data_IF_999451411874
#
_entry.id   IF_999451411874
#
_cell.length_a   1.000
_cell.length_b   1.000
_cell.length_c   1.000
_cell.angle_alpha   90.00
_cell.angle_beta   90.00
_cell.angle_gamma   90.00
#
_symmetry.space_group_name_H-M   'P 1'
#
loop_
_entity.id
_entity.type
_entity.pdbx_description
1 polymer ?
#
# COMPACT_ATOMS: atom_id res chain seq x y z
N UNK A 1 27.85 26.74 11.46
CA UNK A 1 26.50 26.36 12.32
C UNK A 1 25.93 25.03 11.73
N UNK A 2 25.32 24.20 12.38
CA UNK A 2 25.75 22.90 11.84
C UNK A 2 24.05 22.45 11.24
N UNK A 3 24.41 21.71 10.49
CA UNK A 3 23.23 20.75 9.99
C UNK A 3 21.76 20.95 10.54
N UNK A 4 21.64 22.50 10.21
CA UNK A 4 19.57 22.43 9.97
C UNK A 4 19.42 23.67 8.43
N UNK A 5 19.09 23.11 7.57
CA UNK A 5 18.19 24.11 7.09
C UNK A 5 17.27 24.47 7.54
N UNK A 6 17.46 26.02 8.15
CA UNK A 6 16.07 26.65 8.95
C UNK A 6 14.86 26.65 7.69
N UNK A 7 14.28 26.07 7.94
CA UNK A 7 12.91 25.08 7.03
C UNK A 7 11.90 26.80 7.03
N UNK A 8 12.09 27.62 6.31
CA UNK A 8 11.15 28.98 6.11
C UNK A 8 9.59 28.70 7.29
N UNK A 9 9.04 29.61 8.08
CA UNK A 9 8.25 29.37 8.66
C UNK A 9 6.72 29.25 7.57
N UNK A 10 6.74 29.65 6.71
CA UNK A 10 5.81 29.42 5.25
C UNK A 10 5.72 28.13 5.15
N UNK A 11 7.29 27.24 4.90
CA UNK A 11 6.88 25.51 4.52
C UNK A 11 7.20 24.78 5.60
N UNK A 12 7.42 25.42 7.29
CA UNK A 12 6.64 24.57 8.12
C UNK A 12 5.25 24.43 8.15
N UNK A 13 4.75 25.74 8.16
CA UNK A 13 3.32 25.79 8.19
C UNK A 13 2.34 25.06 7.39
N UNK A 14 2.96 24.90 6.05
CA UNK A 14 2.79 23.85 4.59
C UNK A 14 2.87 22.52 5.18
N UNK A 15 4.12 22.25 5.69
CA UNK A 15 3.92 20.49 5.93
C UNK A 15 3.11 20.10 7.18
N UNK A 16 2.65 21.07 8.15
CA UNK A 16 1.71 21.04 9.30
C UNK A 16 0.50 20.78 8.81
N UNK A 17 0.34 21.16 7.51
CA UNK A 17 -1.05 20.77 6.88
C UNK A 17 -1.36 19.79 6.09
N UNK A 18 -0.13 19.40 5.62
CA UNK A 18 0.09 17.96 4.67
C UNK A 18 0.26 16.43 6.27
N UNK A 19 0.84 16.86 6.82
CA UNK A 19 0.63 15.87 7.86
C UNK A 19 -0.64 16.12 8.53
N UNK A 20 -1.36 17.18 9.14
CA UNK A 20 -2.84 17.15 9.33
C UNK A 20 -3.81 15.97 8.16
N UNK A 21 -3.29 16.19 6.96
CA UNK A 21 -4.09 15.18 5.75
C UNK A 21 -3.64 13.93 5.50
N UNK A 22 -2.35 13.85 5.72
CA UNK A 22 -1.64 12.14 6.10
C UNK A 22 -2.26 11.42 7.59
N UNK A 23 -2.47 12.07 8.49
CA UNK A 23 -3.12 11.32 9.72
C UNK A 23 -4.56 11.74 9.23
N UNK A 24 -5.42 12.15 8.32
CA UNK A 24 -6.28 12.11 7.78
C UNK A 24 -6.76 11.01 7.07
N UNK A 25 -5.73 10.69 6.34
CA UNK A 25 -5.52 9.16 5.47
C UNK A 25 -5.77 7.91 6.28
N UNK A 26 -4.46 7.91 7.51
CA UNK A 26 -4.78 7.36 8.77
C UNK A 26 -5.85 6.76 9.33
N UNK A 27 -6.37 7.79 9.62
CA UNK A 27 -7.57 7.73 10.81
C UNK A 27 -8.80 7.49 10.07
N UNK A 28 -8.99 7.68 8.91
CA UNK A 28 -10.19 7.24 7.88
C UNK A 28 -10.04 5.57 7.71
N UNK A 29 -8.99 5.28 7.66
CA UNK A 29 -8.72 3.52 7.76
C UNK A 29 -9.30 3.12 8.96
N UNK A 30 -8.46 3.72 10.12
CA UNK A 30 -8.82 2.96 11.23
C UNK A 30 -9.78 2.90 11.99
N UNK A 31 -10.70 4.06 11.61
CA UNK A 31 -12.68 3.90 11.48
C UNK A 31 -12.87 3.08 10.74
N UNK A 32 -12.46 2.30 9.84
CA UNK A 32 -13.66 1.17 9.48
C UNK A 32 -13.77 -0.48 10.89
N UNK A 33 -12.21 -0.24 11.38
CA UNK A 33 -12.32 -1.05 12.92
C UNK A 33 -13.66 -0.54 13.77
N UNK A 34 -13.50 0.92 13.81
CA UNK A 34 -14.43 1.65 14.99
C UNK A 34 -16.15 1.33 14.75
N UNK A 35 -16.29 1.93 13.34
CA UNK A 35 -17.33 2.28 12.61
C UNK A 35 -18.19 1.47 12.08
N UNK A 36 -17.64 -0.19 11.21
CA UNK A 36 -18.10 -1.42 11.13
C UNK A 36 -17.53 -2.26 11.76
N UNK A 37 -16.40 -2.72 12.66
CA UNK A 37 -15.79 -3.65 12.64
C UNK A 37 -15.55 -4.85 12.06
N UNK A 38 -14.97 -4.51 10.55
CA UNK A 38 -15.25 -5.56 9.55
C UNK A 38 -15.87 -6.22 9.09
N UNK A 39 -17.63 -6.10 9.48
CA UNK A 39 -18.71 -6.97 9.22
C UNK A 39 -18.72 -6.12 8.19
N UNK A 40 -19.10 -7.01 7.27
CA UNK A 40 -19.81 -6.77 5.67
C UNK A 40 -20.91 -6.25 5.40
N UNK A 41 -21.71 -5.31 5.42
CA UNK A 41 -23.47 -5.30 5.07
C UNK A 41 -24.03 -6.92 3.91
N UNK A 42 -25.24 -7.02 4.54
CA UNK A 42 -25.59 -8.27 4.33
C UNK A 42 -25.91 -9.07 2.85
N UNK A 43 -25.75 -7.45 2.33
CA UNK A 43 -26.13 -7.50 0.49
C UNK A 43 -24.90 -7.42 0.02
N UNK A 44 -23.48 -6.88 0.34
CA UNK A 44 -22.14 -6.82 -0.50
C UNK A 44 -21.98 -8.17 -0.82
N UNK A 45 -21.13 -7.70 -2.33
CA UNK A 45 -20.03 -8.41 -2.39
C UNK A 45 -19.16 -9.53 -1.57
N UNK A 46 -18.57 -9.02 -0.60
CA UNK A 46 -17.76 -8.95 0.75
C UNK A 46 -19.09 -10.16 1.60
N UNK A 47 -19.65 -10.13 2.18
CA UNK A 47 -20.91 -10.76 2.73
C UNK A 47 -20.92 -12.29 1.75
N UNK A 48 -21.66 -11.75 0.13
CA UNK A 48 -21.50 -13.40 -0.52
C UNK A 48 -20.41 -13.67 -0.25
N UNK A 49 -19.19 -13.33 -0.86
CA UNK A 49 -18.15 -13.94 -0.64
C UNK A 49 -17.64 -14.69 0.89
N UNK A 50 -17.93 -14.56 1.64
CA UNK A 50 -17.68 -14.58 3.53
C UNK A 50 -18.68 -15.72 3.24
N UNK A 51 -20.16 -16.09 3.03
CA UNK A 51 -20.88 -17.26 2.85
C UNK A 51 -20.53 -17.97 1.94
N UNK A 52 -20.42 -18.25 0.80
CA UNK A 52 -20.07 -19.06 -0.26
C UNK A 52 -18.34 -19.39 0.31
N UNK A 53 -17.17 -18.78 1.17
CA UNK A 53 -15.99 -19.29 1.66
C UNK A 53 -16.28 -20.04 2.63
N UNK A 54 -17.11 -19.96 3.63
CA UNK A 54 -17.67 -20.35 4.57
C UNK A 54 -18.54 -21.53 4.80
N UNK A 55 -19.01 -21.90 3.66
CA UNK A 55 -19.47 -23.30 3.02
C UNK A 55 -18.66 -24.11 2.49
N UNK A 56 -17.35 -24.24 1.93
CA UNK A 56 -16.51 -24.94 1.65
C UNK A 56 -15.80 -25.46 2.43
N UNK A 57 -15.90 -26.94 2.20
CA UNK A 57 -15.02 -27.58 3.18
C UNK A 57 -13.68 -27.67 3.40
N UNK A 58 -13.25 -26.78 2.08
CA UNK A 58 -11.30 -26.77 2.34
C UNK A 58 -11.03 -25.69 2.80
N UNK A 59 -11.72 -24.28 2.16
CA UNK A 59 -11.20 -22.96 3.02
C UNK A 59 -11.08 -23.26 4.37
N UNK A 60 -9.67 -23.06 5.35
CA UNK A 60 -9.34 -22.78 6.73
C UNK A 60 -10.13 -21.39 7.15
N UNK A 61 -9.80 -20.61 6.57
CA UNK A 61 -10.32 -19.29 7.34
C UNK A 61 -11.11 -18.58 6.01
N UNK A 62 -12.20 -18.46 5.92
CA UNK A 62 -13.74 -17.60 4.75
C UNK A 62 -12.94 -15.97 5.52
N UNK A 63 -12.44 -15.30 5.95
CA UNK A 63 -12.12 -14.46 5.94
C UNK A 63 -10.87 -13.74 5.08
N UNK A 64 -9.92 -14.93 4.65
CA UNK A 64 -8.71 -14.63 4.56
C UNK A 64 -8.24 -13.78 3.61
N UNK A 65 -9.28 -13.20 2.28
CA UNK A 65 -9.56 -12.47 1.66
C UNK A 65 -9.30 -10.87 2.20
N UNK A 66 -10.53 -11.06 3.21
CA UNK A 66 -10.65 -9.55 4.06
C UNK A 66 -9.10 -9.43 4.99
N UNK A 67 -8.68 -10.24 5.16
CA UNK A 67 -7.64 -10.32 6.56
C UNK A 67 -6.83 -9.82 5.56
N UNK A 68 -6.00 -10.16 4.21
CA UNK A 68 -5.48 -9.84 3.78
C UNK A 68 -5.20 -8.57 3.15
N UNK A 69 -6.61 -7.90 2.54
CA UNK A 69 -6.93 -6.54 2.45
C UNK A 69 -6.64 -5.71 3.69
N UNK A 70 -7.33 -6.38 5.23
CA UNK A 70 -6.93 -5.32 5.72
C UNK A 70 -5.58 -4.83 6.87
N UNK A 71 -4.71 -5.96 6.33
CA UNK A 71 -3.08 -6.12 6.64
C UNK A 71 -2.37 -5.13 5.71
N UNK A 72 -2.66 -4.99 4.72
CA UNK A 72 -2.15 -3.98 3.92
C UNK A 72 -3.26 -2.33 3.85
N UNK A 73 -3.74 -2.27 4.19
CA UNK A 73 -4.60 -1.14 4.43
C UNK A 73 -4.16 -0.41 5.88
N UNK A 74 -3.95 -1.67 7.28
CA UNK A 74 -3.05 -0.86 8.11
C UNK A 74 -1.55 -0.35 8.33
N UNK A 75 -0.88 -1.12 6.82
CA UNK A 75 0.35 -0.50 6.84
C UNK A 75 0.16 0.54 5.85
N UNK A 76 -0.35 0.37 5.49
CA UNK A 76 -0.49 1.74 4.44
C UNK A 76 -0.49 3.18 5.41
N UNK A 77 -1.54 2.75 6.14
CA UNK A 77 -2.40 3.98 7.45
C UNK A 77 -1.33 4.00 8.51
N UNK A 78 -0.23 3.10 8.87
CA UNK A 78 0.87 3.10 9.57
C UNK A 78 1.92 3.89 8.85
N UNK A 79 2.26 3.76 7.84
CA UNK A 79 3.23 4.73 6.90
C UNK A 79 2.48 6.17 6.55
N UNK A 80 1.12 6.37 6.52
CA UNK A 80 0.46 7.56 6.04
C UNK A 80 1.04 8.13 7.71
N UNK A 81 0.62 7.29 8.78
CA UNK A 81 1.06 8.23 10.21
C UNK A 81 2.54 8.69 10.59
N UNK A 82 3.80 7.58 9.72
CA UNK A 82 5.14 7.78 10.03
C UNK A 82 5.42 9.33 9.06
N UNK A 83 4.92 9.02 7.33
CA UNK A 83 5.03 10.14 6.64
C UNK A 83 4.76 11.67 7.23
N UNK A 84 3.36 11.50 8.15
CA UNK A 84 3.14 12.88 9.01
C UNK A 84 3.68 13.48 9.75
N UNK A 85 4.41 12.15 10.75
CA UNK A 85 5.54 12.80 11.70
C UNK A 85 6.58 13.21 10.71
N UNK A 86 7.28 12.54 10.14
CA UNK A 86 8.18 13.47 9.35
C UNK A 86 8.22 14.54 8.90
N UNK A 87 6.93 15.37 8.82
CA UNK A 87 6.23 16.36 7.81
C UNK A 87 6.21 17.92 9.32
N UNK A 88 5.72 17.04 10.28
CA UNK A 88 5.81 17.56 11.65
C UNK A 88 7.24 17.94 12.24
N UNK A 89 8.18 17.09 12.05
CA UNK A 89 9.33 17.63 12.53
C UNK A 89 10.01 17.45 11.38
N UNK A 90 9.68 17.67 10.36
CA UNK A 90 10.62 18.48 8.91
C UNK A 90 11.84 17.54 8.62
N UNK A 91 11.73 16.19 9.10
CA UNK A 91 12.68 15.34 9.16
C UNK A 91 12.47 15.06 7.56
N UNK A 92 11.97 15.84 6.65
CA UNK A 92 11.76 15.59 5.25
C UNK A 92 12.93 15.18 3.61
N UNK A 93 13.85 15.04 4.77
CA UNK A 93 14.92 14.36 3.26
C UNK A 93 15.34 13.30 2.56
N UNK A 94 15.01 12.10 3.14
CA UNK A 94 15.14 10.93 2.49
C UNK A 94 14.01 9.80 2.52
N UNK A 95 13.27 10.05 3.72
CA UNK A 95 12.23 9.05 4.20
C UNK A 95 11.04 9.09 3.82
N UNK A 96 10.64 10.24 3.53
CA UNK A 96 8.96 10.74 2.42
C UNK A 96 9.11 9.94 0.67
N UNK A 97 10.16 9.61 0.63
CA UNK A 97 9.95 8.54 -0.34
C UNK A 97 9.89 7.29 -0.26
N UNK A 98 10.48 6.22 0.48
CA UNK A 98 9.75 5.09 0.80
C UNK A 98 8.69 4.60 1.47
N UNK A 99 8.29 5.96 2.12
CA UNK A 99 6.91 5.40 2.83
C UNK A 99 6.11 5.93 1.49
N UNK A 100 5.85 6.65 1.10
CA UNK A 100 5.18 7.06 0.10
C UNK A 100 4.99 5.61 -1.10
N UNK A 101 5.92 5.19 -1.64
CA UNK A 101 6.47 3.95 -2.18
C UNK A 101 5.55 3.15 -1.44
N UNK A 102 5.85 2.41 -0.36
CA UNK A 102 5.25 1.74 0.49
C UNK A 102 3.59 1.72 1.16
N UNK A 103 3.19 2.86 1.24
CA UNK A 103 1.65 3.36 1.14
C UNK A 103 1.37 3.03 -0.39
N UNK A 104 1.61 3.59 -1.45
CA UNK A 104 1.03 3.42 -2.98
C UNK A 104 1.11 1.88 -3.34
N UNK A 105 2.63 0.48 -2.68
CA UNK A 105 2.31 -0.92 -3.12
C UNK A 105 1.63 -1.24 -2.53
N UNK A 106 0.80 -1.28 -0.99
CA UNK A 106 0.13 -1.57 -0.16
C UNK A 106 -1.36 -1.52 -0.63
N UNK A 107 -1.70 -0.05 -1.34
CA UNK A 107 -2.67 -0.10 -1.51
C UNK A 107 -3.23 -0.10 -2.49
N UNK A 108 -2.50 -0.64 -3.70
CA UNK A 108 -2.18 -1.33 -5.13
C UNK A 108 -2.27 -2.89 -4.59
N UNK A 109 -1.59 -3.23 -3.64
CA UNK A 109 -2.00 -4.72 -3.35
C UNK A 109 -3.07 -5.04 -2.80
N UNK A 110 -4.04 -3.93 -2.15
CA UNK A 110 -5.31 -4.87 -1.64
C UNK A 110 -6.38 -4.19 -3.06
N UNK A 111 -6.38 -3.24 -3.57
CA UNK A 111 -7.06 -3.29 -4.40
C UNK A 111 -6.53 -4.49 -5.44
N UNK A 112 -5.50 -5.13 -5.96
CA UNK A 112 -4.96 -5.86 -6.68
C UNK A 112 -5.88 -7.40 -6.47
N UNK A 113 -6.02 -7.82 -4.98
CA UNK A 113 -6.57 -8.80 -3.74
C UNK A 113 -8.42 -8.93 -4.49
N UNK A 114 -8.95 -7.92 -4.75
CA UNK A 114 -9.98 -7.34 -4.70
C UNK A 114 -10.81 -6.98 -6.08
N UNK A 115 -9.97 -6.79 -7.18
CA UNK A 115 -9.84 -6.71 -8.39
C UNK A 115 -10.57 -5.91 -9.25
N UNK A 116 -11.26 -5.52 -10.32
CA UNK A 116 -12.37 -4.46 -10.40
C UNK A 116 -12.83 -3.65 -9.87
N UNK A 117 -13.28 -2.41 -10.46
CA UNK A 117 -13.72 -1.51 -9.88
C UNK A 117 -15.10 -0.87 -10.08
N UNK A 118 -16.40 -1.22 -9.91
CA UNK A 118 -16.71 -2.15 -8.72
C UNK A 118 -16.41 -3.75 -8.89
N UNK A 119 -16.20 -4.28 -7.80
CA UNK A 119 -15.27 -5.70 -7.54
C UNK A 119 -16.52 -6.48 -8.04
N UNK A 120 -17.03 -6.79 -9.32
CA UNK A 120 -17.89 -7.77 -10.41
C UNK A 120 -16.88 -9.07 -10.68
N UNK A 121 -15.90 -9.11 -10.32
CA UNK A 121 -15.02 -10.43 -10.24
C UNK A 121 -15.62 -11.54 -9.50
N UNK A 122 -15.16 -12.72 -9.35
CA UNK A 122 -16.14 -14.34 -9.03
C UNK A 122 -15.23 -14.32 -7.70
N UNK A 123 -16.03 -15.07 -6.58
CA UNK A 123 -15.00 -14.68 -5.09
C UNK A 123 -13.92 -16.02 -5.65
N UNK A 124 -13.68 -16.57 -6.02
CA UNK A 124 -12.82 -18.04 -6.54
C UNK A 124 -11.42 -17.24 -6.89
N UNK A 125 -11.48 -15.72 -7.70
CA UNK A 125 -10.67 -15.13 -8.53
C UNK A 125 -9.83 -14.45 -7.13
N UNK A 126 -11.10 -13.70 -6.10
CA UNK A 126 -10.07 -12.91 -5.05
C UNK A 126 -9.76 -13.82 -4.16
N UNK A 127 -9.92 -15.29 -3.84
CA UNK A 127 -9.30 -16.33 -3.20
C UNK A 127 -8.04 -16.46 -3.41
N UNK A 128 -8.12 -17.05 -5.00
CA UNK A 128 -6.83 -17.09 -5.11
C UNK A 128 -5.81 -16.05 -5.48
N UNK A 129 -6.22 -14.47 -5.43
CA UNK A 129 -5.07 -13.50 -5.13
C UNK A 129 -4.71 -13.59 -3.71
N UNK A 130 -5.74 -13.48 -3.28
CA UNK A 130 -5.47 -13.72 -1.53
C UNK A 130 -4.08 -14.49 -1.23
N UNK A 131 -4.50 -15.98 -1.50
CA UNK A 131 -3.47 -16.65 -1.60
C UNK A 131 -2.13 -17.39 -1.94
N UNK A 132 -2.20 -16.53 -3.37
CA UNK A 132 -0.68 -16.11 -4.08
C UNK A 132 0.24 -15.36 -2.86
N UNK A 133 -0.73 -13.94 -2.19
CA UNK A 133 -0.43 -13.48 -1.01
C UNK A 133 0.75 -14.01 0.02
N UNK A 134 -0.61 -15.27 0.01
CA UNK A 134 -0.14 -15.92 1.53
C UNK A 134 1.08 -16.50 1.08
N UNK A 135 1.32 -17.08 0.07
CA UNK A 135 2.28 -17.70 0.03
C UNK A 135 3.45 -17.58 -0.58
N UNK A 136 3.24 -16.37 -1.11
CA UNK A 136 4.55 -15.56 -0.85
C UNK A 136 4.83 -15.13 0.04
N UNK A 137 4.40 -14.65 0.82
CA UNK A 137 4.76 -14.28 2.37
C UNK A 137 5.19 -15.27 3.30
N UNK A 138 4.27 -16.35 3.55
CA UNK A 138 5.24 -17.75 4.03
C UNK A 138 6.17 -18.27 3.50
N UNK A 139 6.54 -18.09 2.25
CA UNK A 139 7.71 -18.54 1.63
C UNK A 139 8.69 -17.81 1.89
N UNK A 140 8.65 -16.35 2.21
CA UNK A 140 10.14 -15.68 2.51
C UNK A 140 10.38 -15.26 4.47
N UNK A 141 9.29 -15.69 4.86
CA UNK A 141 9.11 -16.05 6.08
C UNK A 141 10.01 -17.17 6.19
N UNK A 142 9.30 -18.32 5.95
CA UNK A 142 10.38 -19.61 5.66
C UNK A 142 11.92 -18.92 5.54
N UNK A 143 12.22 -18.90 4.37
CA UNK A 143 13.82 -18.72 3.56
C UNK A 143 14.45 -17.58 5.10
N UNK A 144 13.61 -16.35 5.56
CA UNK A 144 14.43 -15.52 6.17
C UNK A 144 14.83 -16.07 8.06
N UNK A 145 13.74 -16.95 8.37
CA UNK A 145 13.51 -17.56 9.38
C UNK A 145 14.87 -18.57 9.09
N UNK A 146 14.86 -19.26 8.25
CA UNK A 146 16.12 -20.18 8.01
C UNK A 146 17.39 -19.44 8.05
N UNK A 147 17.59 -18.72 7.30
CA UNK A 147 18.67 -17.50 7.42
C UNK A 147 19.43 -17.00 8.73
N UNK A 148 18.04 -16.80 9.42
CA UNK A 148 18.72 -16.14 10.91
C UNK A 148 18.73 -17.35 11.95
N UNK A 149 18.15 -18.86 11.67
CA UNK A 149 18.08 -19.48 12.79
C UNK A 149 18.63 -21.03 12.38
N UNK A 150 18.67 -20.98 11.19
CA UNK A 150 19.09 -21.95 10.46
C UNK A 150 17.78 -23.30 10.70
N UNK A 151 17.80 -24.27 9.19
CA UNK A 151 17.55 -25.78 9.08
C UNK A 151 16.56 -26.12 10.39
N UNK A 152 17.22 -26.64 11.60
CA UNK A 152 17.18 -27.27 12.71
C UNK A 152 16.09 -25.96 13.63
N UNK A 153 16.26 -24.98 14.02
CA UNK A 153 15.47 -24.41 14.80
C UNK A 153 13.98 -24.76 14.83
N UNK A 154 13.31 -24.57 16.05
CA UNK A 154 12.15 -24.78 16.34
C UNK A 154 10.86 -23.90 15.04
N UNK A 155 11.87 -22.74 15.10
CA UNK A 155 10.72 -21.52 14.78
C UNK A 155 10.68 -21.76 12.90
N UNK A 156 11.93 -22.34 12.22
CA UNK A 156 11.80 -22.70 11.03
C UNK A 156 11.35 -24.11 10.41
N UNK A 157 11.14 -25.28 11.58
CA UNK A 157 10.41 -25.91 11.56
C UNK A 157 8.92 -25.70 11.32
N UNK A 158 8.51 -24.40 12.54
CA UNK A 158 7.47 -24.22 12.25
C UNK A 158 6.87 -23.25 11.09
N UNK A 159 7.60 -22.67 10.80
CA UNK A 159 7.52 -21.97 9.66
C UNK A 159 7.11 -22.95 8.46
N UNK A 160 8.31 -23.75 8.03
CA UNK A 160 8.12 -24.42 7.01
C UNK A 160 6.95 -25.32 7.22
N UNK A 161 6.27 -26.08 8.42
CA UNK A 161 4.78 -26.54 8.77
C UNK A 161 3.82 -25.73 8.05
N UNK A 162 4.29 -24.55 8.39
CA UNK A 162 2.76 -23.51 8.04
C UNK A 162 2.64 -23.33 6.34
N UNK A 163 4.05 -22.92 5.90
CA UNK A 163 3.62 -22.80 4.62
C UNK A 163 2.99 -24.32 3.70
N UNK A 164 3.85 -25.78 4.36
CA UNK A 164 3.29 -26.51 3.70
C UNK A 164 1.87 -27.13 3.72
N UNK A 165 1.49 -26.62 5.28
CA UNK A 165 -0.20 -26.70 5.08
C UNK A 165 -0.97 -25.82 4.11
N UNK A 166 -0.25 -24.59 3.99
CA UNK A 166 -0.67 -23.48 3.15
C UNK A 166 -0.95 -24.36 1.80
N UNK A 167 0.12 -24.50 1.13
CA UNK A 167 0.00 -25.38 -0.16
C UNK A 167 -0.72 -26.32 -0.21
N UNK A 168 -0.96 -27.39 0.64
CA UNK A 168 -2.00 -28.51 1.10
C UNK A 168 -3.47 -27.72 1.03
N UNK A 169 -3.58 -26.92 0.95
CA UNK A 169 -4.83 -26.13 1.52
C UNK A 169 -5.07 -25.52 -0.08
N UNK A 170 -4.30 -24.63 -0.42
CA UNK A 170 -4.47 -24.02 -2.21
C UNK A 170 -4.63 -25.50 -2.87
N UNK A 171 -3.73 -26.13 -2.92
CA UNK A 171 -4.30 -27.62 -3.81
C UNK A 171 -5.47 -28.35 -3.71
N UNK A 172 -5.77 -27.78 -2.34
CA UNK A 172 -7.05 -28.69 -2.12
C UNK A 172 -8.13 -28.07 -2.59
N UNK A 173 -8.21 -26.40 -2.05
CA UNK A 173 -8.93 -25.42 -3.23
C UNK A 173 -9.37 -25.24 -4.34
N UNK A 174 -8.26 -25.79 -5.02
CA UNK A 174 -7.94 -25.38 -6.73
C UNK A 174 -6.92 -26.34 -6.74
N UNK A 175 -7.94 -27.76 -7.01
CA UNK A 175 -7.17 -28.82 -7.73
C UNK A 175 -6.29 -29.01 -8.82
N UNK A 176 -6.91 -28.08 -10.03
CA UNK A 176 -5.86 -27.45 -11.40
C UNK A 176 -4.64 -26.65 -10.47
N UNK A 177 -4.12 -26.73 -9.52
CA UNK A 177 -2.89 -25.61 -9.04
C UNK A 177 -1.71 -26.97 -9.17
N UNK A 178 -0.78 -26.90 -10.11
CA UNK A 178 0.05 -28.12 -9.88
C UNK A 178 1.88 -27.50 -9.66
N UNK A 179 2.71 -28.23 -9.32
CA UNK A 179 4.25 -27.61 -8.59
C UNK A 179 4.66 -26.53 -9.66
N UNK A 180 4.18 -26.51 -10.76
CA UNK A 180 4.65 -25.67 -11.84
C UNK A 180 3.96 -24.15 -11.24
N UNK A 181 2.59 -24.34 -11.12
CA UNK A 181 1.49 -22.96 -11.17
C UNK A 181 2.73 -22.50 -9.43
N UNK A 182 2.64 -22.65 -8.58
CA UNK A 182 3.27 -22.64 -7.51
C UNK A 182 4.88 -21.70 -7.31
N UNK A 183 5.59 -22.37 -8.48
CA UNK A 183 6.97 -21.24 -9.21
C UNK A 183 6.47 -20.45 -9.98
N UNK A 184 5.75 -20.28 -10.85
CA UNK A 184 4.94 -19.37 -11.69
C UNK A 184 4.08 -18.16 -10.90
N UNK A 185 3.52 -18.76 -9.56
CA UNK A 185 2.90 -17.73 -8.85
C UNK A 185 1.48 -17.79 -9.29
N UNK A 186 0.84 -18.58 -9.99
CA UNK A 186 -0.23 -19.05 -10.53
C UNK A 186 -1.32 -19.44 -9.77
N UNK A 187 -2.41 -19.27 -9.40
CA UNK A 187 -3.31 -19.50 -8.54
C UNK A 187 -5.20 -19.56 -9.51
N UNK A 188 -5.71 -20.16 -9.99
CA UNK A 188 -7.14 -20.01 -10.43
C UNK A 188 -6.60 -19.15 -12.30
N UNK A 189 -5.70 -18.91 -12.42
CA UNK A 189 -5.32 -18.39 -13.77
C UNK A 189 -4.92 -17.14 -13.57
N UNK A 190 -4.96 -16.37 -12.33
CA UNK A 190 -4.47 -15.07 -11.53
C UNK A 190 -2.78 -15.42 -11.39
N UNK A 191 -2.06 -14.33 -11.64
CA UNK A 191 -0.83 -14.21 -11.60
C UNK A 191 -0.12 -13.45 -10.24
N UNK A 192 0.64 -14.06 -9.85
CA UNK A 192 0.95 -13.00 -9.18
C UNK A 192 2.31 -11.63 -9.78
N UNK A 193 1.52 -10.49 -9.23
CA UNK A 193 2.34 -8.85 -10.40
C UNK A 193 3.63 -9.25 -9.21
N UNK A 194 4.43 -8.67 -10.28
CA UNK A 194 5.74 -7.71 -9.02
C UNK A 194 5.39 -6.84 -8.57
N UNK A 195 5.85 -6.07 -7.50
CA UNK A 195 5.56 -4.45 -7.10
C UNK A 195 5.75 -3.87 -8.17
N UNK A 196 6.41 -3.42 -9.15
CA UNK A 196 5.97 -2.65 -10.12
C UNK A 196 4.89 -2.79 -10.77
N UNK A 197 4.75 -4.20 -11.62
CA UNK A 197 3.38 -4.05 -12.14
C UNK A 197 2.29 -4.36 -11.32
N UNK A 198 2.06 -4.36 -10.13
CA UNK A 198 0.69 -4.03 -9.46
C UNK A 198 0.70 -2.67 -8.88
N UNK A 199 1.62 -1.91 -8.72
CA UNK A 199 1.10 -0.61 -8.97
C UNK A 199 0.77 0.08 -10.11
N UNK A 200 1.79 -0.81 -11.54
CA UNK A 200 1.04 0.02 -12.84
C UNK A 200 -0.33 -0.30 -12.77
N UNK A 201 -0.82 -1.74 -13.07
CA UNK A 201 -2.08 -2.17 -12.92
C UNK A 201 -2.88 -1.35 -12.22
N UNK A 202 -2.73 -0.63 -10.32
CA UNK A 202 -3.23 0.17 -9.65
C UNK A 202 -3.72 1.14 -10.45
N UNK A 203 -2.62 1.83 -11.19
CA UNK A 203 -2.88 3.61 -12.12
C UNK A 203 -3.59 3.17 -13.14
N UNK A 204 -3.64 1.43 -14.10
CA UNK A 204 -4.68 1.09 -14.71
C UNK A 204 -6.34 1.40 -14.47
N UNK A 205 -6.36 0.77 -13.29
CA UNK A 205 -7.58 0.91 -12.75
C UNK A 205 -8.33 2.27 -12.38
N UNK A 206 -7.27 3.14 -11.83
CA UNK A 206 -7.75 4.44 -11.67
C UNK A 206 -8.02 5.48 -12.71
N UNK A 207 -7.70 5.05 -14.35
CA UNK A 207 -7.40 5.51 -15.22
C UNK A 207 -8.62 5.21 -16.05
N UNK A 208 -9.21 3.79 -15.96
CA UNK A 208 -10.44 3.29 -16.07
C UNK A 208 -11.41 3.89 -15.81
N UNK A 209 -11.47 4.46 -14.36
CA UNK A 209 -12.56 4.92 -13.07
C UNK A 209 -12.62 6.60 -13.39
N UNK A 210 -11.93 6.91 -14.61
CA UNK A 210 -12.02 8.00 -14.97
C UNK A 210 -11.14 9.16 -13.98
N UNK A 211 -9.98 8.79 -13.35
CA UNK A 211 -9.13 9.13 -12.47
C UNK A 211 -8.02 10.11 -13.22
N UNK A 212 -8.59 11.83 -12.85
CA UNK A 212 -8.06 12.87 -14.25
C UNK A 212 -6.29 12.85 -13.66
N UNK A 213 -5.92 12.01 -12.85
CA UNK A 213 -4.67 12.34 -12.25
C UNK A 213 -3.31 12.15 -12.85
N UNK A 214 -3.65 11.35 -14.01
CA UNK A 214 -2.29 10.24 -14.67
C UNK A 214 -2.59 10.35 -15.94
N UNK A 215 -1.17 11.37 -16.85
CA UNK A 215 -1.01 10.97 -18.10
C UNK A 215 -0.67 9.51 -17.96
N UNK A 216 -0.64 8.98 -19.69
CA UNK A 216 -0.35 7.65 -19.92
C UNK A 216 0.85 7.19 -19.68
N UNK A 217 2.01 7.94 -19.70
CA UNK A 217 2.87 7.87 -19.54
C UNK A 217 3.79 8.12 -18.15
N UNK A 218 2.85 8.56 -17.13
CA UNK A 218 3.20 9.03 -15.80
C UNK A 218 3.55 7.80 -15.01
N UNK A 219 2.54 7.29 -15.04
CA UNK A 219 2.91 5.87 -13.76
C UNK A 219 4.09 4.72 -13.69
N UNK A 220 4.85 4.37 -15.00
CA UNK A 220 6.45 4.08 -14.78
C UNK A 220 6.97 4.92 -14.54
N UNK A 221 7.42 6.07 -14.78
CA UNK A 221 8.29 7.22 -14.28
C UNK A 221 7.83 7.73 -12.65
N UNK A 222 6.80 7.65 -12.05
CA UNK A 222 6.49 8.10 -11.24
C UNK A 222 6.62 6.73 -9.99
N UNK A 223 6.82 5.64 -10.31
CA UNK A 223 7.53 4.35 -10.23
C UNK A 223 8.60 4.11 -9.80
N UNK A 224 9.14 4.29 -10.86
CA UNK A 224 11.00 4.22 -11.28
C UNK A 224 11.06 5.63 -10.36
N UNK A 225 10.42 6.54 -10.35
CA UNK A 225 10.35 7.88 -9.31
C UNK A 225 10.93 7.37 -7.58
N UNK A 226 10.26 7.07 -7.27
CA UNK A 226 10.09 6.30 -6.04
C UNK A 226 11.12 4.89 -5.74
N UNK A 227 11.33 4.47 -6.45
CA UNK A 227 12.30 3.17 -6.49
C UNK A 227 13.38 3.63 -6.54
N UNK A 228 14.01 4.75 -7.30
CA UNK A 228 15.20 5.69 -7.22
C UNK A 228 15.46 5.73 -6.20
N UNK A 229 14.77 6.75 -5.54
CA UNK A 229 14.61 7.07 -3.83
C UNK A 229 14.69 6.37 -2.83
N UNK A 230 14.68 5.25 -3.26
CA UNK A 230 14.38 4.18 -2.20
C UNK A 230 15.60 3.09 -1.83
N UNK A 231 16.06 2.66 -3.16
CA UNK A 231 17.32 1.85 -3.18
C UNK A 231 18.71 2.94 -3.21
N UNK A 232 20.21 2.79 -2.61
CA UNK A 232 21.24 3.59 -2.40
C UNK A 232 21.76 3.90 -4.16
N UNK A 233 21.08 4.86 -4.18
CA UNK A 233 21.27 5.90 -5.77
C UNK A 233 22.34 7.03 -5.55
N UNK A 234 23.17 6.80 -6.38
CA UNK A 234 24.02 8.38 -6.27
C UNK A 234 23.14 9.43 -6.85
N UNK A 235 22.49 9.50 -7.45
CA UNK A 235 21.66 10.29 -8.61
C UNK A 235 20.62 10.94 -7.64
N UNK A 236 20.22 10.25 -6.44
CA UNK A 236 18.96 10.68 -5.56
C UNK A 236 19.54 11.67 -5.05
N UNK A 237 20.72 11.92 -4.35
CA UNK A 237 21.32 12.35 -2.78
C UNK A 237 22.16 13.49 -3.59
N UNK A 238 22.68 13.23 -4.59
CA UNK A 238 23.76 13.66 -5.14
C UNK A 238 22.84 15.54 -6.41
N UNK A 239 21.60 14.94 -7.01
CA UNK A 239 20.74 16.38 -7.36
C UNK A 239 20.20 17.10 -6.45
N UNK A 240 20.19 16.60 -4.84
CA UNK A 240 19.69 17.91 -3.81
C UNK A 240 21.15 17.97 -3.10
N UNK A 241 22.51 17.56 -2.97
CA UNK A 241 23.95 18.30 -2.48
C UNK A 241 23.94 19.68 -3.39
N UNK A 242 24.07 20.67 -2.28
CA UNK A 242 24.90 21.78 -2.82
C UNK A 242 25.75 22.15 -1.76
N UNK A 243 27.28 22.20 -2.37
CA UNK A 243 28.47 22.58 -1.84
C UNK A 243 28.57 23.85 -1.34
N UNK A 244 28.94 24.36 -0.40
CA UNK A 244 28.64 25.51 0.65
C UNK A 244 30.04 25.77 1.11
N UNK A 245 30.64 26.86 0.43
CA UNK A 245 32.01 27.12 0.89
C UNK A 245 31.81 28.16 2.24
N UNK A 246 32.90 27.77 3.26
CA UNK A 246 32.64 28.63 4.32
C UNK A 246 34.08 29.11 4.66
N UNK A 247 35.05 29.20 3.68
CA UNK A 247 36.20 30.24 3.63
C UNK A 247 37.17 29.07 3.99
N UNK A 248 37.69 28.28 5.02
CA UNK A 248 38.33 27.48 5.31
C UNK A 248 38.16 25.72 5.62
N UNK A 249 37.25 25.96 4.92
CA UNK A 249 36.18 24.14 4.54
C UNK A 249 35.09 24.48 3.79
N UNK A 250 34.73 23.36 3.01
CA UNK A 250 33.41 23.31 1.82
C UNK A 250 33.22 22.21 2.83
N UNK A 251 31.35 22.74 2.92
CA UNK A 251 30.10 21.79 3.94
C UNK A 251 29.59 21.34 2.60
N UNK A 252 28.43 20.48 2.65
CA UNK A 252 27.44 20.05 2.06
C UNK A 252 26.13 20.04 2.90
N UNK A 253 25.10 20.67 1.84
CA UNK A 253 23.76 20.92 2.32
C UNK A 253 22.78 19.91 1.37
N UNK A 254 21.52 19.62 1.93
CA UNK A 254 20.33 19.13 0.99
C UNK A 254 19.43 19.96 1.08
N UNK A 255 19.15 19.96 -0.03
CA UNK A 255 17.81 21.19 -0.42
C UNK A 255 16.73 20.10 -1.08
N UNK A 256 15.82 20.55 -0.34
CA UNK A 256 14.51 19.80 -0.81
C UNK A 256 13.54 20.78 -0.82
N UNK A 257 12.79 20.65 -1.81
CA UNK A 257 11.63 21.78 -2.39
C UNK A 257 10.05 20.92 -1.65
N UNK A 258 9.73 21.97 -0.99
CA UNK A 258 8.29 21.84 -0.44
C UNK A 258 7.47 21.03 -1.23
N UNK A 259 7.52 21.33 -2.70
CA UNK A 259 6.65 20.90 -3.36
C UNK A 259 6.80 19.11 -3.57
N UNK A 260 7.98 18.91 -3.37
CA UNK A 260 8.40 17.27 -3.69
C UNK A 260 7.23 16.33 -2.68
N UNK A 261 7.67 17.31 -1.41
CA UNK A 261 6.44 16.55 -0.15
C UNK A 261 4.97 16.79 -0.52
N UNK A 262 4.54 17.78 -1.29
CA UNK A 262 3.03 17.89 -1.21
C UNK A 262 2.72 17.04 -2.35
N UNK A 263 3.77 17.17 -3.56
CA UNK A 263 3.39 15.97 -4.52
C UNK A 263 3.46 14.25 -3.92
N UNK A 264 4.24 14.03 -3.20
CA UNK A 264 4.32 12.53 -2.48
C UNK A 264 3.08 12.41 -1.55
N UNK A 265 2.90 13.18 -0.88
CA UNK A 265 1.10 13.43 -0.18
C UNK A 265 0.04 13.16 -1.18
N UNK A 266 0.21 13.92 -2.18
CA UNK A 266 -0.91 13.42 -3.00
C UNK A 266 -0.64 12.43 -3.60
N UNK A 267 0.12 11.91 -4.36
CA UNK A 267 -0.12 10.12 -4.41
C UNK A 267 -0.49 9.31 -3.29
N UNK A 268 0.07 9.79 -1.81
CA UNK A 268 -0.57 8.92 -0.71
C UNK A 268 -1.57 8.78 -0.47
N UNK A 269 -2.15 10.09 -0.81
CA UNK A 269 -3.74 10.41 -0.69
C UNK A 269 -4.77 10.08 -1.54
N UNK A 270 -4.01 10.05 -2.90
CA UNK A 270 -4.78 9.19 -4.20
C UNK A 270 -4.94 7.65 -3.54
N UNK A 271 -3.82 7.49 -3.40
CA UNK A 271 -4.06 5.45 -3.37
C UNK A 271 -4.62 5.34 -2.26
N UNK A 272 -4.63 6.01 -1.17
CA UNK A 272 -5.69 5.77 0.41
C UNK A 272 -7.43 6.39 0.44
N UNK A 273 -7.17 7.18 -0.85
CA UNK A 273 -9.07 7.59 -0.99
C UNK A 273 -9.21 6.61 -1.97
N UNK A 274 -8.97 6.13 -3.02
CA UNK A 274 -9.12 5.06 -4.03
C UNK A 274 -9.11 3.43 -3.44
N UNK A 275 -8.64 3.37 -2.52
CA UNK A 275 -8.05 1.61 -2.35
C UNK A 275 -9.57 2.16 -1.13
N UNK A 276 -9.29 2.77 -0.34
CA UNK A 276 -10.67 3.11 1.22
C UNK A 276 -12.33 3.10 -0.13
N UNK A 277 -12.26 4.05 -0.90
CA UNK A 277 -13.28 3.79 -1.71
C UNK A 277 -14.11 2.47 -2.31
N UNK A 278 -12.83 1.79 -2.58
CA UNK A 278 -13.15 0.49 -3.20
C UNK A 278 -13.68 -0.55 -2.20
N UNK A 279 -12.93 -0.87 -0.94
CA UNK A 279 -12.84 -1.46 0.20
C UNK A 279 -14.61 -1.20 0.44
N UNK A 280 -15.23 0.43 1.10
CA UNK A 280 -16.30 0.19 1.19
C UNK A 280 -17.40 0.25 0.60
N UNK A 281 -17.06 -0.42 -1.17
CA UNK A 281 -18.26 -0.32 -1.60
C UNK A 281 -18.05 -2.21 -2.32
N UNK A 282 -16.72 -2.58 -1.81
CA UNK A 282 -17.05 -4.54 -1.81
C UNK A 282 -17.49 -4.89 -0.51
N UNK A 283 -17.36 -4.20 0.79
CA UNK A 283 -17.77 -4.29 1.96
C UNK A 283 -19.81 -3.95 2.39
N UNK A 284 -19.99 -2.83 1.28
CA UNK A 284 -21.13 -2.24 1.13
C UNK A 284 -21.35 -1.09 2.51
N UNK A 285 -20.69 -0.51 2.24
CA UNK A 285 -20.27 0.79 3.75
C UNK A 285 -20.68 1.81 2.23
N UNK A 286 -21.13 2.70 3.31
CA UNK A 286 -21.03 4.34 2.82
C UNK A 286 -19.81 4.85 2.66
N UNK A 287 -18.97 5.15 1.56
CA UNK A 287 -17.65 5.45 2.05
C UNK A 287 -17.71 7.21 2.14
N UNK A 288 -17.19 8.16 3.22
CA UNK A 288 -17.32 8.83 3.98
C UNK A 288 -18.34 9.83 3.87
N UNK A 289 -19.67 8.83 4.54
CA UNK A 289 -20.77 9.52 4.64
C UNK A 289 -20.57 10.82 5.74
N UNK A 290 -19.51 11.29 6.32
CA UNK A 290 -19.89 11.99 6.92
C UNK A 290 -19.01 13.68 6.71
N UNK A 291 -18.74 12.73 5.20
CA UNK A 291 -18.16 13.99 4.44
C UNK A 291 -16.47 14.55 4.79
N UNK A 292 -16.24 14.47 6.11
CA UNK A 292 -15.06 14.51 6.57
C UNK A 292 -13.48 14.29 6.30
N UNK A 293 -13.30 13.19 5.63
CA UNK A 293 -12.28 13.33 4.72
C UNK A 293 -12.02 13.47 3.67
N UNK A 294 -13.06 13.67 2.93
CA UNK A 294 -13.21 14.65 1.43
C UNK A 294 -12.82 16.01 2.13
N UNK A 295 -13.83 16.77 2.99
CA UNK A 295 -13.17 17.97 3.35
C UNK A 295 -12.13 18.60 4.00
N UNK A 296 -10.76 16.91 4.54
CA UNK A 296 -9.60 17.76 5.21
C UNK A 296 -8.85 17.59 3.50
N UNK A 297 -8.82 16.73 2.62
CA UNK A 297 -8.88 16.66 1.07
C UNK A 297 -8.29 18.08 0.50
N UNK A 298 -9.78 18.50 0.52
CA UNK A 298 -10.38 19.86 -0.47
C UNK A 298 -9.94 20.88 -0.12
N UNK A 299 -9.87 21.12 1.23
CA UNK A 299 -8.85 22.08 2.10
C UNK A 299 -7.55 22.10 2.09
N UNK A 300 -7.25 21.25 2.12
CA UNK A 300 -5.18 21.01 1.71
C UNK A 300 -4.60 20.51 0.42
N UNK A 301 -5.68 19.81 -0.27
CA UNK A 301 -5.33 19.93 -1.51
C UNK A 301 -6.29 20.33 -2.75
N UNK A 302 -6.38 21.90 -2.49
CA UNK A 302 -7.72 22.40 -3.60
C UNK A 302 -7.85 21.93 -4.85
N UNK A 303 -9.20 21.08 -5.49
CA UNK A 303 -9.65 20.81 -6.87
C UNK A 303 -8.85 18.95 -7.06
N UNK A 304 -8.30 18.57 -6.21
CA UNK A 304 -7.57 17.41 -6.00
C UNK A 304 -8.62 16.04 -5.97
N UNK A 305 -10.09 16.55 -5.99
CA UNK A 305 -11.33 15.81 -5.95
C UNK A 305 -12.56 16.16 -6.77
N UNK A 306 -11.95 17.10 -7.65
CA UNK A 306 -13.16 17.12 -8.81
C UNK A 306 -12.66 16.86 -9.88
N UNK A 307 -13.96 15.62 -10.23
CA UNK A 307 -14.01 14.66 -11.31
C UNK A 307 -14.61 15.61 -12.25
#
# INVERSE_FOLDING_TARGET
>A
MPYYARVPDETRKRLAELATLLRACRDACVRIGEDHHWAAHPDSVCAADLAALADSAYVRDHRLVLEAVATYLELAAAHCGGLAGLCDTCEIVASPWPLTRSILESCARASWILGSNPPTEPTRNRLARAYIDNDLSAEYDKKIIQYLHGKQSPTYRAAKDRFDRLRTEISTVFPETSGEDFNTRTINGQICLGPTDTVLWFFDLLATAGSPLLEPKAPTAIYDLLSTHTHPTLASSRHRRTFIDHGDHVGTVQIVQPENIEWLTRLAVMAMYDVLSLVYRYCGWWFDSDGKFGSVIDQTLPDFLRR
#
